data_IF_580200266838
#
_entry.id   IF_580200266838
#
_cell.length_a   1.000
_cell.length_b   1.000
_cell.length_c   1.000
_cell.angle_alpha   90.00
_cell.angle_beta   90.00
_cell.angle_gamma   90.00
#
_symmetry.space_group_name_H-M   'P 1'
#
loop_
_entity.id
_entity.type
_entity.pdbx_description
1 polymer ?
#
# COMPACT_ATOMS: atom_id res chain seq x y z
N UNK A 1 -19.56 11.69 1.47
CA UNK A 1 -18.09 12.22 1.40
C UNK A 1 -17.12 11.32 1.38
N UNK A 2 -16.13 10.49 0.28
CA UNK A 2 -15.33 9.54 0.73
C UNK A 2 -14.43 9.82 0.82
N UNK A 3 -13.33 10.48 2.01
CA UNK A 3 -11.78 11.01 2.30
C UNK A 3 -11.05 9.82 2.81
N UNK A 4 -10.01 10.18 3.00
CA UNK A 4 -8.78 9.28 2.91
C UNK A 4 -8.11 10.45 4.50
N UNK A 5 -8.21 10.28 5.48
CA UNK A 5 -7.01 11.11 6.59
C UNK A 5 -5.76 9.81 6.68
N UNK A 6 -5.11 10.31 6.83
CA UNK A 6 -3.52 9.75 7.20
C UNK A 6 -2.08 10.22 7.08
N UNK A 7 -1.17 9.74 8.35
CA UNK A 7 0.04 10.53 8.69
C UNK A 7 1.16 9.87 7.61
N UNK A 8 2.31 10.75 6.17
CA UNK A 8 2.79 10.23 5.73
C UNK A 8 3.97 11.54 5.90
N UNK A 9 5.56 10.46 6.68
CA UNK A 9 6.48 10.98 7.04
C UNK A 9 6.65 11.93 8.27
N UNK A 10 5.52 11.85 9.29
CA UNK A 10 5.25 13.44 9.99
C UNK A 10 4.11 13.71 9.94
N UNK A 11 3.71 14.03 8.60
CA UNK A 11 2.92 14.85 8.59
C UNK A 11 1.57 14.65 8.03
N UNK A 12 0.55 14.83 8.63
CA UNK A 12 -0.70 14.52 8.16
C UNK A 12 -1.71 15.11 6.90
N UNK A 13 -2.52 14.14 5.99
CA UNK A 13 -3.29 14.81 4.63
C UNK A 13 -4.41 14.02 5.12
N UNK A 14 -5.03 14.69 3.30
CA UNK A 14 -6.34 14.74 3.71
C UNK A 14 -7.02 14.22 1.84
N UNK A 15 -7.03 13.31 1.71
CA UNK A 15 -7.18 12.65 0.24
C UNK A 15 -8.85 12.65 -0.15
N UNK A 16 -9.24 13.49 -0.88
CA UNK A 16 -11.05 13.73 -1.14
C UNK A 16 -10.74 12.11 -2.68
N UNK A 17 -11.36 11.41 -1.72
CA UNK A 17 -11.16 10.47 -3.39
C UNK A 17 -12.56 10.43 -4.40
N UNK A 18 -13.13 11.97 -3.92
CA UNK A 18 -14.57 11.88 -4.47
C UNK A 18 -14.22 13.05 -5.70
N UNK A 19 -13.02 13.75 -5.27
CA UNK A 19 -12.49 15.53 -6.48
C UNK A 19 -11.06 14.71 -6.74
N UNK A 20 -10.75 13.95 -5.95
CA UNK A 20 -8.91 13.54 -6.09
C UNK A 20 -8.06 14.68 -5.34
N UNK A 21 -8.74 15.51 -4.84
CA UNK A 21 -7.93 16.33 -4.36
C UNK A 21 -6.95 16.02 -3.20
N UNK A 22 -5.55 16.14 -3.18
CA UNK A 22 -4.54 16.29 -1.92
C UNK A 22 -4.54 17.18 -1.18
N UNK A 23 -4.75 17.57 -0.29
CA UNK A 23 -5.07 18.61 1.09
C UNK A 23 -3.93 17.80 1.75
N UNK A 24 -2.76 19.10 2.52
CA UNK A 24 -1.49 18.38 3.55
C UNK A 24 -0.79 19.50 3.03
N UNK A 25 0.50 19.27 4.26
CA UNK A 25 1.81 20.29 3.87
C UNK A 25 1.83 20.38 2.55
N UNK A 26 2.96 21.48 2.04
CA UNK A 26 3.20 21.54 0.63
C UNK A 26 5.10 21.14 0.81
N UNK A 27 5.13 20.38 1.66
CA UNK A 27 6.60 19.79 1.80
C UNK A 27 7.05 18.55 1.07
N UNK A 28 8.02 18.09 1.23
CA UNK A 28 8.51 17.05 0.47
C UNK A 28 7.76 15.42 0.86
N UNK A 29 7.39 15.46 1.52
CA UNK A 29 6.62 14.10 1.71
C UNK A 29 4.94 14.52 0.44
N UNK A 30 5.14 15.44 0.24
CA UNK A 30 3.79 15.61 -0.83
C UNK A 30 4.10 15.64 -2.00
N UNK A 31 6.05 16.29 -2.33
CA UNK A 31 6.20 15.79 -3.81
C UNK A 31 6.33 14.01 -3.97
N UNK A 32 7.21 13.52 -2.60
CA UNK A 32 6.53 12.18 -2.93
C UNK A 32 5.69 11.67 -3.34
N UNK A 33 4.54 11.34 -2.75
CA UNK A 33 2.89 11.17 -2.44
C UNK A 33 2.80 11.31 -4.47
N UNK A 34 2.77 12.55 -4.90
CA UNK A 34 2.17 13.39 -5.82
C UNK A 34 3.16 12.16 -7.51
N UNK A 35 4.62 12.15 -6.95
CA UNK A 35 5.29 11.43 -7.37
C UNK A 35 5.49 10.15 -8.25
N UNK A 36 4.43 9.51 -7.11
CA UNK A 36 4.46 8.10 -6.63
C UNK A 36 3.35 7.67 -7.07
N UNK A 37 2.08 8.83 -7.46
CA UNK A 37 0.77 8.34 -8.05
C UNK A 37 1.11 8.89 -9.79
N UNK A 38 1.75 9.63 -9.55
CA UNK A 38 2.03 9.92 -11.21
C UNK A 38 3.00 8.52 -11.92
N UNK A 39 3.86 8.17 -11.22
CA UNK A 39 4.89 7.00 -11.87
C UNK A 39 3.77 5.73 -11.80
N UNK A 40 3.04 5.49 -11.36
CA UNK A 40 2.28 4.49 -10.27
C UNK A 40 0.95 4.28 -12.02
N UNK A 41 0.66 5.84 -12.29
CA UNK A 41 -0.93 6.04 -12.99
C UNK A 41 -0.14 5.99 -14.46
N UNK A 42 1.19 6.38 -14.60
CA UNK A 42 1.69 6.43 -15.80
C UNK A 42 2.25 4.60 -16.65
N UNK A 43 2.52 3.76 -15.26
CA UNK A 43 3.39 2.37 -15.58
C UNK A 43 1.85 1.44 -15.73
N UNK A 44 0.63 1.98 -15.16
CA UNK A 44 -0.68 1.24 -15.71
C UNK A 44 -0.65 -0.02 -14.11
N UNK A 45 0.09 -0.21 -13.50
CA UNK A 45 0.09 -1.64 -12.89
C UNK A 45 1.42 -1.65 -11.59
N UNK A 46 0.82 -1.29 -10.40
CA UNK A 46 2.39 -1.80 -9.56
C UNK A 46 2.03 -3.32 -9.10
N UNK A 47 3.40 -3.34 -8.74
CA UNK A 47 3.73 -5.18 -8.81
C UNK A 47 5.17 -5.30 -8.24
N UNK A 48 5.76 -6.14 -7.62
CA UNK A 48 6.79 -6.12 -7.09
C UNK A 48 7.68 -7.26 -7.45
N UNK A 49 9.25 -7.09 -7.72
CA UNK A 49 9.81 -8.25 -8.68
C UNK A 49 10.00 -9.40 -7.62
N UNK A 50 9.68 -10.10 -6.73
CA UNK A 50 9.64 -10.96 -6.13
C UNK A 50 8.09 -11.97 -6.82
N UNK A 51 7.76 -11.41 -7.08
CA UNK A 51 6.02 -11.81 -7.43
C UNK A 51 5.15 -12.18 -6.22
N UNK A 52 5.58 -11.43 -4.73
CA UNK A 52 5.02 -12.04 -3.86
C UNK A 52 3.65 -11.32 -3.53
N UNK A 53 3.73 -10.48 -4.24
CA UNK A 53 2.04 -9.34 -4.30
C UNK A 53 1.15 -10.32 -5.27
N UNK A 54 -0.11 -9.26 -5.16
CA UNK A 54 -1.09 -9.79 -6.17
C UNK A 54 -0.77 -8.03 -7.26
N UNK A 55 -0.67 -7.82 -8.03
CA UNK A 55 -0.21 -6.78 -9.10
C UNK A 55 -1.48 -5.56 -8.72
N UNK A 56 -1.89 -5.00 -8.64
CA UNK A 56 -2.95 -3.54 -8.09
C UNK A 56 -2.39 -2.74 -9.69
N UNK A 57 -3.59 -3.12 -10.61
CA UNK A 57 -3.85 -1.60 -11.81
C UNK A 57 -3.68 -0.26 -11.38
N UNK A 58 -3.22 0.38 -11.71
CA UNK A 58 -3.01 2.04 -11.34
C UNK A 58 -3.90 2.58 -12.32
N UNK A 59 -4.83 2.98 -12.34
CA UNK A 59 -5.98 3.53 -13.86
C UNK A 59 -6.33 5.41 -13.02
N UNK A 60 -6.95 5.89 -11.67
CA UNK A 60 -7.06 6.91 -11.32
C UNK A 60 -6.53 6.54 -9.67
N UNK A 61 -5.81 6.54 -9.40
CA UNK A 61 -5.08 6.88 -7.62
C UNK A 61 -5.33 7.82 -7.25
N UNK A 62 -5.95 8.40 -7.10
CA UNK A 62 -6.78 9.87 -6.65
C UNK A 62 -8.16 10.02 -6.33
N UNK A 63 -8.74 8.68 -7.31
CA UNK A 63 -10.25 8.75 -7.08
C UNK A 63 -10.14 7.09 -6.24
N UNK A 64 -8.99 6.22 -6.49
CA UNK A 64 -9.31 5.41 -5.43
C UNK A 64 -7.90 4.44 -4.38
N UNK A 65 -8.82 4.13 -3.15
CA UNK A 65 -8.35 4.02 -1.82
C UNK A 65 -6.75 3.27 -2.47
N UNK A 66 -7.19 1.62 -2.65
CA UNK A 66 -6.24 0.35 -3.04
C UNK A 66 -5.25 1.06 -4.18
N UNK A 67 -5.65 1.84 -4.79
CA UNK A 67 -4.53 2.24 -5.85
C UNK A 67 -3.57 3.05 -5.54
N UNK A 68 -4.63 4.14 -4.63
CA UNK A 68 -3.53 5.31 -3.88
C UNK A 68 -2.78 4.36 -2.83
N UNK A 69 -2.86 3.50 -2.08
CA UNK A 69 -2.11 2.51 -1.59
C UNK A 69 -1.10 1.99 -1.84
N UNK A 70 -1.55 1.31 -3.08
CA UNK A 70 -0.24 0.63 -4.02
C UNK A 70 0.82 1.55 -4.05
N UNK A 71 0.11 2.69 -4.67
CA UNK A 71 1.25 4.05 -5.09
C UNK A 71 2.80 4.24 -3.85
N UNK A 72 1.74 4.24 -2.35
CA UNK A 72 1.99 4.65 -1.30
C UNK A 72 3.18 3.55 -0.66
N UNK A 73 3.03 1.95 -1.61
CA UNK A 73 3.88 0.58 -0.51
C UNK A 73 5.18 1.26 -1.63
N UNK A 74 5.13 1.58 -2.79
CA UNK A 74 6.09 1.52 -3.66
C UNK A 74 7.26 2.12 -3.30
N UNK A 75 7.00 3.05 -2.36
CA UNK A 75 7.81 4.35 -1.92
C UNK A 75 8.20 3.92 -0.32
N UNK A 76 7.16 3.64 0.65
CA UNK A 76 7.46 2.98 1.49
C UNK A 76 6.66 1.86 1.99
N UNK A 77 7.51 0.79 1.75
CA UNK A 77 6.34 -0.50 1.98
C UNK A 77 6.25 -0.79 3.64
N UNK A 78 7.68 0.00 4.42
CA UNK A 78 7.66 -0.69 5.54
C UNK A 78 6.49 -0.21 6.54
N UNK A 79 6.73 -1.38 7.70
CA UNK A 79 5.55 -1.11 8.59
C UNK A 79 5.65 0.20 9.63
N UNK A 80 6.99 0.56 9.43
CA UNK A 80 6.99 1.80 10.24
C UNK A 80 7.26 2.80 9.14
N UNK A 81 6.96 2.72 8.49
CA UNK A 81 6.90 3.79 7.09
C UNK A 81 5.72 3.91 6.37
N UNK A 82 4.65 3.10 6.33
CA UNK A 82 3.45 3.06 5.37
C UNK A 82 2.52 3.24 6.78
N UNK A 83 2.26 4.58 6.24
CA UNK A 83 0.65 4.89 7.06
C UNK A 83 -0.18 4.03 7.52
N UNK A 84 -0.50 3.92 9.00
CA UNK A 84 -1.63 3.12 9.66
C UNK A 84 -2.77 2.76 9.00
N UNK A 85 -3.35 4.21 8.43
CA UNK A 85 -4.66 4.57 7.87
C UNK A 85 -4.44 3.77 6.80
N UNK A 86 -3.52 3.26 5.71
CA UNK A 86 -4.10 3.26 4.66
C UNK A 86 -3.61 1.51 4.92
N UNK A 87 -3.91 0.81 5.75
CA UNK A 87 -3.39 -0.74 6.26
C UNK A 87 -3.96 -1.60 5.23
N UNK A 88 -5.35 -0.85 5.71
CA UNK A 88 -7.17 -1.99 4.43
C UNK A 88 -7.13 -1.95 3.35
N UNK A 89 -5.85 -0.92 2.48
CA UNK A 89 -5.81 -0.59 1.31
C UNK A 89 -4.74 -1.02 0.92
N UNK A 90 -3.61 -2.11 1.46
CA UNK A 90 -2.39 -2.62 1.21
C UNK A 90 -2.27 -3.68 0.02
N UNK A 91 -1.65 -3.56 -0.71
CA UNK A 91 -1.51 -4.38 -1.52
C UNK A 91 -1.50 -6.19 -1.05
N UNK A 92 -2.19 -7.23 -1.16
CA UNK A 92 -2.19 -8.29 -0.89
C UNK A 92 -1.08 -8.97 -0.91
N UNK A 93 -0.76 -9.88 -0.53
CA UNK A 93 0.26 -11.30 -0.98
C UNK A 93 -0.55 -12.07 -1.76
N UNK A 94 0.17 -12.78 -2.26
CA UNK A 94 -0.35 -14.20 -3.14
C UNK A 94 -0.38 -15.14 -2.48
N UNK A 95 -1.42 -15.72 -2.47
CA UNK A 95 -1.51 -17.23 -1.91
C UNK A 95 -0.41 -18.08 -2.60
N UNK A 96 -0.09 -19.11 -0.98
CA UNK A 96 0.32 -19.73 -1.10
C UNK A 96 -0.35 -21.07 -0.91
N UNK A 97 -0.41 -21.77 -2.52
CA UNK A 97 -1.03 -23.15 -2.78
C UNK A 97 -2.75 -22.73 -2.68
N UNK A 98 -3.64 -23.47 -2.39
CA UNK A 98 -4.75 -22.77 -2.22
C UNK A 98 -5.27 -22.46 -1.06
N UNK A 99 -4.53 -21.49 -0.49
CA UNK A 99 -4.62 -20.26 0.53
C UNK A 99 -6.08 -19.16 -0.32
N UNK A 100 -5.69 -18.09 0.91
CA UNK A 100 -5.91 -16.72 0.27
C UNK A 100 -5.55 -15.73 0.36
N UNK A 101 -5.38 -14.86 -0.80
CA UNK A 101 -4.87 -13.45 -0.75
C UNK A 101 -4.85 -12.77 0.44
N UNK A 102 -3.43 -12.21 1.01
CA UNK A 102 -3.31 -11.81 2.66
C UNK A 102 -2.74 -11.00 2.73
N UNK A 103 -3.99 -9.19 3.62
CA UNK A 103 -3.15 -8.34 3.56
C UNK A 103 -1.79 -8.45 5.09
N UNK A 104 -1.05 -7.71 4.46
CA UNK A 104 0.29 -8.02 5.24
C UNK A 104 0.40 -7.36 6.54
N UNK A 105 0.00 -6.42 6.70
CA UNK A 105 -0.76 -5.71 7.88
C UNK A 105 -1.64 -6.14 8.49
N UNK A 106 -2.84 -6.52 8.25
CA UNK A 106 -4.32 -6.61 8.83
C UNK A 106 -4.69 -7.96 9.18
N UNK A 107 -4.08 -9.09 8.09
CA UNK A 107 -4.04 -10.56 8.02
C UNK A 107 -4.11 -10.91 10.02
N UNK A 108 -4.63 -11.80 10.47
CA UNK A 108 -4.94 -12.45 12.07
C UNK A 108 -3.64 -13.92 11.79
N UNK A 109 -3.00 -14.02 12.72
CA UNK A 109 -2.18 -15.31 13.01
C UNK A 109 -2.62 -16.36 12.63
N UNK A 110 -3.76 -16.59 12.33
CA UNK A 110 -4.65 -17.33 11.35
C UNK A 110 -4.79 -17.88 10.27
N UNK A 111 -4.61 -16.65 9.93
CA UNK A 111 -4.75 -16.03 8.29
C UNK A 111 -3.09 -16.39 7.99
N UNK A 112 -2.27 -15.90 8.66
CA UNK A 112 -0.53 -16.14 8.44
C UNK A 112 -0.12 -17.47 8.55
N UNK A 113 -0.74 -18.21 9.06
CA UNK A 113 -0.35 -20.02 9.27
C UNK A 113 -0.36 -20.55 8.41
N UNK A 114 -1.13 -19.81 7.00
CA UNK A 114 -1.10 -20.54 5.60
C UNK A 114 -0.39 -20.26 4.74
N UNK A 115 0.81 -19.64 4.93
CA UNK A 115 1.77 -19.17 4.34
C UNK A 115 3.45 -20.17 5.61
N UNK A 116 3.98 -20.92 4.61
CA UNK A 116 5.59 -21.53 5.11
C UNK A 116 6.17 -20.26 5.78
N UNK A 117 6.59 -21.17 6.39
CA UNK A 117 7.97 -20.63 7.82
C UNK A 117 8.92 -19.91 7.09
N UNK A 118 9.42 -19.89 5.85
CA UNK A 118 9.92 -18.98 4.71
C UNK A 118 9.48 -18.06 4.42
N UNK A 119 8.07 -17.77 4.73
CA UNK A 119 7.05 -16.67 4.28
C UNK A 119 6.86 -15.81 6.11
N UNK A 120 6.92 -16.89 6.56
CA UNK A 120 6.68 -15.90 8.02
C UNK A 120 8.22 -15.09 8.50
N UNK A 121 8.98 -15.89 8.08
CA UNK A 121 10.28 -15.33 8.22
C UNK A 121 11.08 -14.10 7.48
N UNK A 122 9.79 -14.29 6.07
CA UNK A 122 10.22 -13.21 5.45
C UNK A 122 8.95 -11.86 5.51
N UNK A 123 8.18 -12.25 6.82
CA UNK A 123 6.91 -11.92 7.29
C UNK A 123 7.73 -11.02 8.85
N UNK A 124 7.99 -11.70 9.41
CA UNK A 124 9.03 -10.82 10.70
C UNK A 124 10.43 -10.08 10.37
N UNK A 125 10.90 -10.51 9.06
CA UNK A 125 12.40 -10.08 8.82
C UNK A 125 12.26 -8.58 8.03
N UNK A 126 10.77 -8.22 7.51
CA UNK A 126 10.58 -6.75 7.11
C UNK A 126 10.49 -7.50 5.62
N UNK A 127 10.56 -8.15 4.97
CA UNK A 127 10.52 -8.39 3.42
C UNK A 127 8.92 -8.34 2.78
N UNK A 128 7.81 -7.68 4.03
CA UNK A 128 6.74 -7.18 3.92
C UNK A 128 6.86 -6.29 5.29
N UNK A 129 7.98 -5.80 5.67
CA UNK A 129 7.33 -4.12 5.70
C UNK A 129 6.02 -3.82 5.72
#
# INVERSE_FOLDING_TARGET
MKTLEFTFRGAAFVLDLTSGELRGDDGDARKEIERATAIGQQGGEWSDSANMFIPVRIIDPMHNAKQFAACIFSIAPHKDDFPEELYPYAPHMRPMGEGQPLNPFTATAEERQQYSDGMHELLELGATF
#
